data_IF_115708636491
#
_entry.id   IF_115708636491
#
_cell.length_a   1.000
_cell.length_b   1.000
_cell.length_c   1.000
_cell.angle_alpha   90.00
_cell.angle_beta   90.00
_cell.angle_gamma   90.00
#
_symmetry.space_group_name_H-M   'P 1'
#
loop_
_entity.id
_entity.type
_entity.pdbx_description
1 polymer ?
#
# COMPACT_ATOMS: atom_id res chain seq x y z
N UNK A 1 2.05 -15.92 -2.25
CA UNK A 1 1.27 -15.96 -3.35
C UNK A 1 -0.72 -15.92 -3.26
N UNK A 2 -0.59 -16.66 -1.82
CA UNK A 2 -2.22 -16.93 -1.42
C UNK A 2 -2.60 -16.10 -0.73
N UNK A 3 -1.93 -14.90 -0.02
CA UNK A 3 -2.08 -13.62 0.64
C UNK A 3 -3.19 -11.96 -0.31
N UNK A 4 -2.53 -11.93 -1.37
CA UNK A 4 -2.80 -11.22 -2.62
C UNK A 4 -4.31 -11.81 -3.21
N UNK A 5 -4.82 -13.12 -3.21
CA UNK A 5 -5.86 -13.49 -3.86
C UNK A 5 -6.87 -13.64 -2.77
N UNK A 6 -6.84 -13.70 -1.47
CA UNK A 6 -7.47 -13.68 -0.16
C UNK A 6 -8.00 -12.43 -0.34
N UNK A 7 -6.99 -11.19 -0.24
CA UNK A 7 -6.99 -9.80 -0.03
C UNK A 7 -8.15 -9.57 -1.24
N UNK A 8 -7.59 -9.66 -2.32
CA UNK A 8 -9.10 -9.75 -3.56
C UNK A 8 -10.40 -9.73 -3.41
N UNK A 9 -10.33 -11.06 -2.94
CA UNK A 9 -11.73 -11.68 -2.72
C UNK A 9 -12.35 -11.28 -1.86
N UNK A 10 -12.05 -11.00 -0.52
CA UNK A 10 -12.65 -10.03 -0.31
C UNK A 10 -12.77 -8.49 -0.52
N UNK A 11 -11.66 -7.93 -0.93
CA UNK A 11 -12.16 -6.26 -1.49
C UNK A 11 -13.50 -6.71 -2.38
N UNK A 12 -13.27 -7.64 -3.09
CA UNK A 12 -14.73 -7.60 -3.89
C UNK A 12 -16.08 -8.16 -3.93
N UNK A 13 -15.79 -8.94 -2.24
CA UNK A 13 -17.03 -9.29 -1.38
C UNK A 13 -17.39 -8.30 -1.13
N UNK A 14 -16.78 -6.91 -0.49
CA UNK A 14 -17.39 -5.82 -0.32
C UNK A 14 -17.90 -4.88 -1.14
N UNK A 15 -18.11 -5.04 -2.21
CA UNK A 15 -18.93 -4.92 -3.65
C UNK A 15 -17.97 -3.66 -3.90
N UNK A 16 -16.53 -3.05 -3.75
CA UNK A 16 -15.70 -2.26 -4.22
C UNK A 16 -15.33 -2.40 -5.51
N UNK A 17 -15.58 -1.79 -6.48
CA UNK A 17 -15.04 -1.46 -7.75
C UNK A 17 -13.82 -2.27 -7.97
N UNK A 18 -13.53 -3.14 -9.07
CA UNK A 18 -12.40 -4.12 -9.29
C UNK A 18 -11.06 -3.12 -9.39
N UNK A 19 -11.39 -1.84 -10.17
CA UNK A 19 -10.55 -0.65 -10.45
C UNK A 19 -9.89 -0.09 -9.21
N UNK A 20 -10.38 -0.23 -8.03
CA UNK A 20 -10.04 0.84 -6.77
C UNK A 20 -9.52 -0.76 -5.67
N UNK A 21 -9.78 -2.00 -6.15
CA UNK A 21 -9.26 -3.27 -5.83
C UNK A 21 -7.43 -3.75 -6.79
N UNK A 22 -7.60 -3.13 -7.34
CA UNK A 22 -6.43 -3.48 -8.45
C UNK A 22 -5.54 -2.30 -7.50
N UNK A 23 -6.06 -0.84 -7.82
CA UNK A 23 -5.22 0.33 -7.32
C UNK A 23 -4.86 0.40 -5.63
N UNK A 24 -5.11 -0.46 -4.93
CA UNK A 24 -4.98 -0.60 -3.67
C UNK A 24 -3.68 -1.49 -3.45
N UNK A 25 -4.12 -2.42 -4.11
CA UNK A 25 -3.00 -3.67 -4.30
C UNK A 25 -1.80 -3.52 -4.46
N UNK A 26 -1.55 -2.31 -5.85
CA UNK A 26 -0.56 -1.83 -6.99
C UNK A 26 0.10 -0.67 -5.36
N UNK A 27 -0.65 -0.02 -5.26
CA UNK A 27 0.07 1.07 -3.86
C UNK A 27 0.41 -0.33 -2.69
N UNK A 28 -0.07 -0.95 -1.93
CA UNK A 28 0.72 -2.00 -1.14
C UNK A 28 1.71 -2.69 -1.47
N UNK A 29 2.02 -2.93 -2.73
CA UNK A 29 3.32 -3.82 -3.32
C UNK A 29 4.66 -2.76 -3.42
N UNK A 30 4.15 -1.19 -3.79
CA UNK A 30 4.85 0.00 -4.24
C UNK A 30 5.66 0.42 -2.57
N UNK A 31 4.78 0.62 -1.80
CA UNK A 31 5.37 0.52 -0.58
C UNK A 31 6.10 -0.33 -0.35
N UNK A 32 5.82 -1.81 -0.24
CA UNK A 32 6.50 -2.93 -0.02
C UNK A 32 8.03 -2.66 -0.20
N UNK A 33 8.24 -2.47 -1.78
CA UNK A 33 9.27 -2.41 -2.71
C UNK A 33 9.60 -1.15 -2.42
N UNK A 34 9.21 -0.28 -2.25
CA UNK A 34 10.22 1.29 -1.65
C UNK A 34 11.07 0.72 0.03
N UNK A 35 10.09 -0.27 0.98
CA UNK A 35 10.99 -0.54 2.39
C UNK A 35 11.85 -1.37 1.95
N UNK A 36 11.72 -2.46 1.00
CA UNK A 36 12.90 -3.35 0.36
C UNK A 36 13.35 -2.25 -0.19
N UNK A 37 13.66 -1.38 -1.32
CA UNK A 37 14.72 -0.47 -1.67
C UNK A 37 15.72 -0.08 -1.01
N UNK A 38 14.85 0.83 0.07
CA UNK A 38 15.41 1.31 1.03
C UNK A 38 16.40 1.06 1.94
N UNK A 39 16.27 -0.54 2.71
CA UNK A 39 16.42 -0.61 3.72
C UNK A 39 16.78 -0.45 4.81
N UNK A 40 15.60 1.08 5.05
CA UNK A 40 15.96 1.83 5.81
C UNK A 40 14.01 1.33 6.65
N UNK A 41 14.52 1.42 7.74
CA UNK A 41 13.32 0.84 8.84
C UNK A 41 12.18 2.30 8.37
N UNK A 42 11.00 2.18 8.26
CA UNK A 42 10.12 3.21 8.10
C UNK A 42 10.52 4.97 8.96
N UNK A 43 10.80 5.63 8.07
CA UNK A 43 11.43 7.20 8.49
C UNK A 43 10.16 7.50 8.50
N UNK A 44 9.28 8.21 9.79
CA UNK A 44 8.09 9.07 10.08
C UNK A 44 8.52 10.38 9.04
N UNK A 45 7.86 10.59 8.15
CA UNK A 45 8.06 11.76 7.43
C UNK A 45 7.93 13.12 8.54
N UNK A 46 8.61 13.58 8.96
CA UNK A 46 8.91 14.52 10.08
C UNK A 46 7.67 15.26 9.50
N UNK A 47 6.24 16.19 10.17
CA UNK A 47 5.89 16.97 9.94
C UNK A 47 6.84 18.40 9.46
N UNK A 48 6.77 18.67 8.14
CA UNK A 48 7.47 20.11 7.82
C UNK A 48 6.90 20.88 8.69
N UNK A 49 8.21 20.85 9.48
CA UNK A 49 8.09 22.47 10.37
C UNK A 49 8.37 23.48 9.45
N UNK A 50 7.53 24.19 8.29
CA UNK A 50 7.72 25.16 7.81
C UNK A 50 8.06 26.51 8.91
N UNK A 51 9.18 27.06 9.17
CA UNK A 51 9.73 28.03 9.91
C UNK A 51 9.25 29.01 9.12
N UNK A 52 8.84 30.57 9.95
CA UNK A 52 8.37 31.54 9.51
C UNK A 52 6.84 31.73 8.95
#
# INVERSE_FOLDING_TARGET
MILIKDFYERLRSKEKPAKLAVAVMRKLLLMAASVLKQQQPWQETAPATGKT
#
